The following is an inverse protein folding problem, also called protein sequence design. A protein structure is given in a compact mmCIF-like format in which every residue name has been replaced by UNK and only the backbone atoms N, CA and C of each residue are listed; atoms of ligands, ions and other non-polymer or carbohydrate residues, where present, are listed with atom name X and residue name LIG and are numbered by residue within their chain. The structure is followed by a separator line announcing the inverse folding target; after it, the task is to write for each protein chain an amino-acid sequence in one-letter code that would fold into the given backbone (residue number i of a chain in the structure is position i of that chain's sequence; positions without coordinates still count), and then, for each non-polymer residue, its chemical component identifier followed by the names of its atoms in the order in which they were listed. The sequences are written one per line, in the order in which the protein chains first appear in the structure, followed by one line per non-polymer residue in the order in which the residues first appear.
data_IF_101219130378
#
_entry.id   IF_101219130378
#
_cell.length_a   1.000
_cell.length_b   1.000
_cell.length_c   1.000
_cell.angle_alpha   90.00
_cell.angle_beta   90.00
_cell.angle_gamma   90.00
#
_symmetry.space_group_name_H-M   'P 1'
#
loop_
_entity.id
_entity.type
_entity.pdbx_description
1 polymer ?
#
# COMPACT_ATOMS: atom_id res chain seq x y z
N UNK A 1 20.60 -9.57 53.33
CA UNK A 1 20.94 -8.74 51.96
C UNK A 1 21.64 -9.21 50.74
N UNK A 2 21.08 -9.18 49.90
CA UNK A 2 21.38 -8.62 48.50
C UNK A 2 20.14 -9.93 47.49
N UNK A 3 19.36 -9.14 46.92
CA UNK A 3 17.97 -9.64 46.49
C UNK A 3 18.59 -10.31 44.62
N UNK A 4 17.91 -11.67 44.04
CA UNK A 4 17.49 -11.74 42.77
C UNK A 4 18.27 -10.91 41.05
N UNK A 5 18.28 -11.90 40.36
CA UNK A 5 17.29 -12.23 39.51
C UNK A 5 17.54 -13.87 38.66
N UNK A 6 16.52 -14.21 38.55
CA UNK A 6 16.36 -15.76 37.35
C UNK A 6 16.50 -15.62 36.07
N UNK A 7 16.90 -15.59 35.24
CA UNK A 7 17.28 -15.71 33.81
C UNK A 7 16.41 -16.18 32.53
N UNK A 8 14.89 -15.33 32.16
CA UNK A 8 14.32 -15.46 31.81
C UNK A 8 14.16 -14.05 31.04
N UNK A 9 15.01 -13.73 30.10
CA UNK A 9 14.84 -12.95 28.83
C UNK A 9 15.23 -13.66 27.64
N UNK A 10 14.88 -14.23 27.39
CA UNK A 10 14.52 -14.79 25.62
C UNK A 10 12.98 -13.56 25.27
N UNK A 11 13.21 -13.04 24.61
CA UNK A 11 12.24 -11.71 24.55
C UNK A 11 11.35 -12.57 23.53
N UNK A 12 9.90 -13.58 23.71
CA UNK A 12 8.64 -12.90 23.27
C UNK A 12 8.30 -11.86 23.01
N UNK A 13 8.06 -10.91 22.18
CA UNK A 13 7.69 -10.09 21.67
C UNK A 13 5.93 -10.88 20.92
N UNK A 14 5.46 -11.22 22.23
CA UNK A 14 4.54 -11.25 22.01
C UNK A 14 3.82 -10.50 22.48
N UNK A 15 2.87 -9.39 21.73
CA UNK A 15 1.62 -7.63 22.29
C UNK A 15 1.60 -8.54 23.25
N UNK A 16 1.44 -8.22 25.00
CA UNK A 16 0.17 -8.52 25.73
C UNK A 16 -0.91 -7.85 25.36
N UNK A 17 -1.65 -8.83 24.56
CA UNK A 17 -3.27 -8.01 24.75
C UNK A 17 -3.71 -8.36 26.20
N UNK A 18 -3.47 -7.36 26.96
CA UNK A 18 -4.35 -7.02 28.05
C UNK A 18 -5.29 -6.03 28.03
N UNK A 19 -6.33 -5.88 27.77
CA UNK A 19 -7.28 -4.88 28.44
C UNK A 19 -7.21 -4.03 28.34
N UNK A 20 -7.92 -3.44 26.70
CA UNK A 20 -8.43 -1.94 26.80
C UNK A 20 -10.25 -2.32 26.46
N UNK A 21 -10.61 -0.73 27.51
CA UNK A 21 -12.09 -0.86 27.15
C UNK A 21 -12.44 -1.39 26.04
N UNK A 22 -13.98 -1.86 25.96
CA UNK A 22 -14.31 -2.50 24.85
C UNK A 22 -14.85 -1.00 24.40
N UNK A 23 -13.90 -0.80 22.80
CA UNK A 23 -14.77 0.33 21.83
C UNK A 23 -13.24 0.84 20.57
N UNK A 24 -12.41 0.04 21.25
CA UNK A 24 -11.04 0.54 19.94
C UNK A 24 -11.30 -0.41 18.93
N UNK A 25 -11.78 0.00 18.26
CA UNK A 25 -11.70 -0.87 16.96
C UNK A 25 -10.12 -0.22 16.65
N UNK A 26 -8.96 -0.94 16.18
CA UNK A 26 -7.68 -1.15 15.97
C UNK A 26 -8.18 -1.37 14.26
N UNK A 27 -7.77 -0.06 13.78
CA UNK A 27 -7.83 -0.41 12.66
C UNK A 27 -7.10 -0.37 11.76
N UNK A 28 -6.51 -1.37 10.70
CA UNK A 28 -5.29 -1.50 9.78
C UNK A 28 -4.53 -0.60 9.69
N UNK A 29 -3.80 -0.90 8.58
CA UNK A 29 -3.25 -0.01 7.86
C UNK A 29 -4.08 0.73 6.83
N UNK A 30 -4.22 -0.86 5.95
CA UNK A 30 -5.05 -0.64 5.12
C UNK A 30 -6.74 0.46 5.34
N UNK A 31 -7.03 0.22 6.21
CA UNK A 31 -8.05 0.93 6.53
C UNK A 31 -7.46 2.35 6.82
N UNK A 32 -6.87 2.44 7.46
CA UNK A 32 -6.44 4.10 7.58
C UNK A 32 -6.14 4.60 6.18
N UNK A 33 -5.65 3.63 5.58
CA UNK A 33 -5.61 4.80 4.43
C UNK A 33 -6.83 4.92 3.20
N UNK A 34 -7.21 3.85 3.25
CA UNK A 34 -8.49 3.45 2.44
C UNK A 34 -9.64 4.98 2.99
N UNK A 35 -9.23 5.09 4.46
CA UNK A 35 -9.64 6.60 4.84
C UNK A 35 -9.57 7.99 4.56
N UNK A 36 -7.94 7.69 4.59
CA UNK A 36 -7.18 9.36 4.70
C UNK A 36 -7.08 9.70 2.66
N UNK A 37 -7.71 8.67 1.78
CA UNK A 37 -7.71 9.00 0.65
C UNK A 37 -8.70 9.78 0.25
N UNK A 38 -8.22 11.06 -0.69
CA UNK A 38 -8.95 11.97 -1.25
C UNK A 38 -9.23 11.83 -2.58
N UNK A 39 -10.27 11.78 -3.11
CA UNK A 39 -10.38 11.67 -4.93
C UNK A 39 -9.91 12.88 -5.75
N UNK A 40 -10.00 14.06 -4.77
CA UNK A 40 -9.47 15.03 -5.52
C UNK A 40 -7.63 15.29 -5.70
N UNK A 41 -7.43 14.88 -4.93
CA UNK A 41 -6.06 14.55 -4.65
C UNK A 41 -5.12 13.45 -5.77
N UNK A 42 -5.79 12.15 -6.12
CA UNK A 42 -5.44 11.36 -6.85
C UNK A 42 -6.42 11.45 -8.28
N UNK A 43 -7.00 12.53 -9.04
CA UNK A 43 -7.26 12.84 -9.97
C UNK A 43 -6.14 13.70 -10.59
N UNK A 44 -6.22 14.74 -9.74
CA UNK A 44 -4.65 15.74 -9.98
C UNK A 44 -3.31 14.89 -10.61
N UNK A 45 -3.19 13.98 -9.15
CA UNK A 45 -2.01 13.09 -9.72
C UNK A 45 -1.80 12.38 -10.86
N UNK A 46 -3.16 11.85 -11.38
CA UNK A 46 -4.02 11.12 -12.05
C UNK A 46 -3.55 11.74 -13.74
N UNK A 47 -4.18 13.17 -13.72
CA UNK A 47 -3.71 14.06 -14.98
C UNK A 47 -2.12 14.13 -14.74
N UNK A 48 -1.85 14.05 -14.56
CA UNK A 48 -0.09 14.59 -14.23
C UNK A 48 0.63 13.27 -15.45
N UNK A 49 -0.12 12.30 -14.47
CA UNK A 49 0.38 10.91 -15.40
C UNK A 49 -0.15 10.47 -16.37
N UNK A 50 -1.14 10.70 -16.88
CA UNK A 50 -1.45 10.75 -18.23
C UNK A 50 -0.73 11.57 -18.98
N UNK A 51 0.05 12.82 -19.02
CA UNK A 51 0.75 13.09 -19.58
C UNK A 51 2.13 12.34 -19.35
N UNK A 52 2.88 12.39 -18.25
CA UNK A 52 3.91 11.31 -18.03
C UNK A 52 3.96 10.48 -18.94
N UNK A 53 3.22 9.61 -19.10
CA UNK A 53 3.20 8.16 -19.70
C UNK A 53 3.54 8.72 -21.15
N UNK A 54 3.35 9.62 -21.70
CA UNK A 54 3.68 9.75 -23.58
C UNK A 54 5.00 9.81 -23.37
N UNK A 55 5.55 9.96 -22.52
CA UNK A 55 7.30 10.45 -22.67
C UNK A 55 7.89 8.70 -22.49
N UNK A 56 7.29 7.90 -22.20
CA UNK A 56 7.72 6.42 -21.90
C UNK A 56 7.73 5.34 -23.12
N UNK A 57 8.95 4.72 -23.01
CA UNK A 57 8.44 3.70 -24.16
C UNK A 57 7.81 3.05 -24.47
N UNK A 58 7.44 2.16 -25.64
CA UNK A 58 6.44 1.50 -25.49
C UNK A 58 6.24 0.13 -24.98
N UNK A 59 7.81 0.04 -24.49
CA UNK A 59 8.04 -1.64 -23.76
C UNK A 59 7.35 -1.10 -22.26
N UNK A 60 7.52 -0.32 -21.74
CA UNK A 60 7.13 0.23 -20.38
C UNK A 60 5.81 0.94 -20.64
N UNK A 61 5.37 1.21 -21.53
CA UNK A 61 3.84 1.48 -21.14
C UNK A 61 2.86 0.35 -21.21
N UNK A 62 3.45 -0.80 -21.70
CA UNK A 62 2.50 -2.17 -22.30
C UNK A 62 2.96 -2.91 -21.29
N UNK A 63 3.74 -2.74 -20.29
CA UNK A 63 4.06 -4.02 -18.78
C UNK A 63 2.41 -4.37 -18.12
N UNK A 64 1.79 -4.01 -18.01
CA UNK A 64 0.57 -3.83 -17.71
C UNK A 64 -0.47 -4.90 -18.27
N UNK A 65 -0.39 -4.70 -19.72
CA UNK A 65 -1.49 -4.87 -20.70
C UNK A 65 -2.38 -6.18 -20.46
N UNK A 66 -1.50 -7.29 -20.53
CA UNK A 66 -2.44 -8.44 -20.00
C UNK A 66 -3.34 -8.41 -18.41
N UNK A 67 -3.17 -8.12 -17.42
CA UNK A 67 -3.15 -7.55 -16.28
C UNK A 67 -5.08 -6.60 -16.28
N UNK A 68 -6.14 -7.70 -15.70
CA UNK A 68 -7.08 -7.14 -15.68
C UNK A 68 -7.70 -5.98 -14.40
N UNK A 69 -6.86 -5.06 -14.63
CA UNK A 69 -6.85 -3.76 -13.29
C UNK A 69 -7.11 -2.80 -14.16
N UNK A 70 -7.78 -1.45 -13.36
CA UNK A 70 -8.27 -0.74 -14.01
C UNK A 70 -7.27 0.51 -14.76
N UNK A 71 -7.40 0.91 -15.58
CA UNK A 71 -6.54 1.71 -16.86
C UNK A 71 -6.05 2.97 -15.93
N UNK A 72 -6.91 3.70 -14.90
CA UNK A 72 -6.21 4.69 -14.79
C UNK A 72 -4.84 4.39 -13.23
N UNK A 73 -5.39 3.13 -12.52
CA UNK A 73 -4.08 2.63 -11.35
C UNK A 73 -2.95 2.02 -12.41
N UNK A 74 -3.33 1.26 -13.47
CA UNK A 74 -2.15 1.34 -14.48
C UNK A 74 -1.15 2.58 -15.00
N UNK A 75 -2.18 3.23 -15.33
CA UNK A 75 -0.96 4.45 -15.92
C UNK A 75 -0.36 5.14 -14.45
N UNK A 76 -0.56 5.08 -13.58
CA UNK A 76 -0.16 5.58 -12.65
C UNK A 76 1.20 4.66 -11.70
N UNK A 77 0.98 3.41 -11.82
CA UNK A 77 1.98 2.20 -12.02
C UNK A 77 2.96 2.24 -12.97
N UNK A 78 2.83 2.32 -14.01
CA UNK A 78 3.76 2.96 -15.28
C UNK A 78 4.47 4.02 -14.72
N UNK A 79 3.65 4.95 -14.70
CA UNK A 79 4.42 6.42 -14.40
C UNK A 79 5.54 6.32 -12.89
N UNK A 80 5.30 5.63 -12.24
CA UNK A 80 5.56 5.62 -11.27
C UNK A 80 7.14 4.66 -10.72
N UNK A 81 6.67 3.79 -11.38
CA UNK A 81 7.42 2.28 -11.46
C UNK A 81 8.39 1.61 -13.19
N UNK A 82 7.33 2.31 -13.65
CA UNK A 82 7.87 1.76 -15.49
C UNK A 82 7.89 0.18 -15.24
N UNK A 83 8.61 -0.69 -15.69
CA UNK A 83 9.27 -2.01 -15.70
C UNK A 83 8.81 -2.67 -14.68
N UNK A 84 8.90 -2.12 -13.43
CA UNK A 84 8.63 -2.52 -12.27
C UNK A 84 7.32 -2.72 -11.75
N UNK A 85 6.35 -1.91 -11.88
CA UNK A 85 5.30 -1.89 -12.33
C UNK A 85 4.41 -3.64 -11.75
N UNK A 86 4.73 -4.00 -12.37
CA UNK A 86 4.18 -5.65 -12.32
C UNK A 86 4.79 -6.11 -10.75
N UNK A 87 6.12 -5.88 -10.53
CA UNK A 87 6.42 -6.44 -9.06
C UNK A 87 6.02 -5.82 -8.27
N UNK A 88 5.95 -4.95 -8.18
CA UNK A 88 5.14 -3.74 -7.23
C UNK A 88 4.42 -3.93 -6.49
N UNK A 89 3.38 -4.84 -7.94
CA UNK A 89 1.79 -5.18 -7.40
C UNK A 89 1.50 -6.66 -6.76
N UNK A 90 2.69 -7.52 -6.91
CA UNK A 90 3.11 -8.71 -6.08
C UNK A 90 3.86 -8.74 -4.95
N UNK A 91 4.44 -7.81 -4.89
CA UNK A 91 5.21 -7.99 -3.66
C UNK A 91 4.32 -6.89 -2.57
N UNK A 92 4.55 -7.62 -1.38
CA UNK A 92 4.40 -6.92 0.35
C UNK A 92 4.91 -5.78 0.32
N UNK A 93 3.83 -5.21 0.44
CA UNK A 93 4.20 -3.38 0.91
C UNK A 93 3.71 -3.54 2.29
N UNK A 94 4.59 -2.77 2.98
CA UNK A 94 4.55 -2.54 4.09
C UNK A 94 3.41 -1.45 4.83
N UNK A 95 3.59 -0.48 4.08
CA UNK A 95 2.44 0.48 3.81
C UNK A 95 1.25 -0.08 3.77
N UNK A 96 0.80 -1.02 3.46
CA UNK A 96 -0.52 -2.28 2.68
C UNK A 96 -0.58 -3.19 4.06
N UNK A 97 0.04 -3.00 5.57
CA UNK A 97 0.18 -4.06 6.55
C UNK A 97 0.82 -5.53 5.76
N UNK A 98 1.73 -5.30 4.47
CA UNK A 98 2.07 -6.12 4.12
C UNK A 98 1.79 -7.26 3.10
N UNK A 99 0.11 -6.61 2.62
CA UNK A 99 -0.12 -7.14 2.01
C UNK A 99 0.09 -7.11 0.48
N UNK A 100 -0.29 -7.71 -0.77
CA UNK A 100 0.23 -7.45 -2.06
C UNK A 100 -1.01 -6.57 -3.02
N UNK A 101 -0.86 -5.70 -3.13
CA UNK A 101 -1.71 -4.44 -3.99
C UNK A 101 -2.42 -5.06 -4.78
N UNK A 102 -1.85 -6.45 -5.57
CA UNK A 102 -3.11 -6.90 -6.36
C UNK A 102 -4.44 -7.72 -5.75
N UNK A 103 -4.41 -8.03 -4.57
CA UNK A 103 -4.86 -8.41 -3.89
C UNK A 103 -6.07 -7.74 -3.11
N UNK A 104 -5.25 -6.35 -2.65
CA UNK A 104 -6.46 -5.16 -2.37
C UNK A 104 -7.07 -4.63 -3.39
N UNK A 105 -6.74 -4.65 -4.78
CA UNK A 105 -7.74 -4.13 -5.75
C UNK A 105 -8.96 -4.83 -5.97
N UNK A 106 -9.45 -6.05 -5.73
CA UNK A 106 -10.73 -6.35 -5.60
C UNK A 106 -11.81 -6.11 -5.14
N UNK A 107 -10.88 -4.91 -3.78
CA UNK A 107 -12.27 -4.29 -2.83
C UNK A 107 -12.39 -2.71 -3.13
N UNK A 108 -13.10 -1.95 -3.12
CA UNK A 108 -13.32 -0.57 -3.05
C UNK A 108 -12.41 0.20 -2.04
N UNK A 109 -12.76 -0.52 -1.15
CA UNK A 109 -11.92 -0.03 0.11
C UNK A 109 -10.34 -0.26 0.43
N UNK A 110 -9.81 -1.59 -0.29
CA UNK A 110 -8.08 -1.66 -0.91
C UNK A 110 -7.92 -0.92 -1.75
N UNK A 111 -8.74 -0.85 -3.03
CA UNK A 111 -8.58 0.57 -4.24
C UNK A 111 -8.30 1.84 -3.30
N UNK A 112 -8.87 2.37 -2.83
CA UNK A 112 -8.47 3.39 -2.16
C UNK A 112 -7.55 3.10 -1.40
N UNK A 113 -6.82 2.31 -0.57
CA UNK A 113 -5.78 2.23 0.11
C UNK A 113 -4.56 2.10 -0.52
N UNK A 114 -4.72 1.22 -1.71
CA UNK A 114 -3.84 1.53 -2.80
C UNK A 114 -3.08 2.78 -3.65
N UNK A 115 -4.67 3.39 -4.09
CA UNK A 115 -4.68 4.74 -4.73
C UNK A 115 -3.71 5.48 -4.11
N UNK A 116 -4.08 5.49 -2.16
CA UNK A 116 -3.46 6.36 -1.33
C UNK A 116 -2.33 5.99 -0.90
N UNK A 117 -2.10 4.76 -1.18
CA UNK A 117 -0.09 4.22 -0.99
C UNK A 117 0.98 4.80 -2.59
N UNK A 118 -0.04 4.60 -3.36
CA UNK A 118 0.44 5.31 -4.27
C UNK A 118 1.13 7.00 -4.60
N UNK A 119 0.22 7.70 -3.83
CA UNK A 119 0.31 9.16 -4.31
C UNK A 119 1.62 9.48 -2.94
N UNK A 120 1.36 8.42 -1.44
CA UNK A 120 2.46 8.89 -0.77
C UNK A 120 4.16 8.36 -1.29
N UNK A 121 4.02 7.88 -1.95
CA UNK A 121 5.70 7.95 -3.00
C UNK A 121 6.30 8.85 -3.49
N UNK A 122 7.60 9.38 -3.04
CA UNK A 122 8.13 10.42 -3.30
C UNK A 122 8.53 10.63 -5.06
N UNK A 123 8.50 11.67 -5.50
CA UNK A 123 8.94 11.63 -7.05
C UNK A 123 10.44 11.39 -7.46
#
# INVERSE_FOLDING_TARGET
MLSYISPELISNKTWNLLNFPSGVFLMNGVEVLAREYKESTWLNYLNYCKIRILSLTNESRNCLDDLEIDTEIKIVLIVRFQSYAREWLHKKVPALDEQKPMELLATESGTKAVKEALLRIPD
#
